data_IF_308170138680
#
_entry.id   IF_308170138680
#
_cell.length_a   1.000
_cell.length_b   1.000
_cell.length_c   1.000
_cell.angle_alpha   90.00
_cell.angle_beta   90.00
_cell.angle_gamma   90.00
#
_symmetry.space_group_name_H-M   'P 1'
#
loop_
_entity.id
_entity.type
_entity.pdbx_description
1 polymer ?
#
# COMPACT_ATOMS: atom_id res chain seq x y z
N UNK A 1 47.30 19.84 -8.69
CA UNK A 1 46.73 19.16 -9.90
C UNK A 1 47.12 17.73 -9.53
N UNK A 2 48.51 16.92 -9.11
CA UNK A 2 48.32 15.49 -8.67
C UNK A 2 47.77 15.26 -7.15
N UNK A 3 47.78 16.53 -6.49
CA UNK A 3 47.44 15.63 -5.04
C UNK A 3 45.60 15.99 -5.48
N UNK A 4 45.07 16.61 -6.17
CA UNK A 4 43.59 16.52 -6.28
C UNK A 4 42.62 15.07 -6.91
N UNK A 5 43.92 15.30 -8.36
CA UNK A 5 43.62 13.86 -8.93
C UNK A 5 43.26 12.37 -7.96
N UNK A 6 44.36 12.58 -6.75
CA UNK A 6 44.24 11.21 -6.12
C UNK A 6 43.01 11.72 -5.01
N UNK A 7 42.87 12.49 -4.50
CA UNK A 7 41.92 12.63 -3.96
C UNK A 7 40.44 11.97 -4.56
N UNK A 8 40.14 12.48 -5.85
CA UNK A 8 38.88 12.16 -6.60
C UNK A 8 39.26 10.62 -6.69
N UNK A 9 40.25 10.19 -7.31
CA UNK A 9 40.47 8.94 -7.06
C UNK A 9 39.60 7.93 -6.09
N UNK A 10 40.59 8.64 -4.57
CA UNK A 10 39.98 7.97 -3.34
C UNK A 10 38.78 8.27 -2.87
N UNK A 11 37.87 8.95 -3.30
CA UNK A 11 36.57 9.03 -3.25
C UNK A 11 35.94 8.16 -4.14
N UNK A 12 36.17 8.05 -5.10
CA UNK A 12 35.81 7.12 -6.18
C UNK A 12 35.85 5.70 -5.63
N UNK A 13 36.83 5.30 -5.15
CA UNK A 13 36.95 3.66 -4.40
C UNK A 13 36.11 3.78 -3.67
N UNK A 14 35.90 4.56 -2.40
CA UNK A 14 35.19 4.59 -1.31
C UNK A 14 33.93 4.52 -1.28
N UNK A 15 33.41 5.31 -2.92
CA UNK A 15 31.59 5.27 -3.03
C UNK A 15 31.61 3.64 -3.49
N UNK A 16 32.06 3.53 -4.31
CA UNK A 16 32.03 1.94 -5.14
C UNK A 16 32.34 0.57 -3.92
N UNK A 17 32.90 0.83 -2.83
CA UNK A 17 33.30 -0.37 -1.79
C UNK A 17 31.89 -0.06 -1.09
N UNK A 18 31.15 1.31 -0.55
CA UNK A 18 29.85 1.21 0.24
C UNK A 18 28.72 1.28 -0.96
N UNK A 19 28.65 1.49 -2.36
CA UNK A 19 27.42 0.50 -2.94
C UNK A 19 27.43 -0.86 -3.43
N UNK A 20 28.44 -1.41 -3.54
CA UNK A 20 28.42 -2.89 -3.09
C UNK A 20 28.01 -3.33 -1.98
N UNK A 21 28.64 -2.89 -0.64
CA UNK A 21 28.22 -3.45 0.29
C UNK A 21 26.51 -3.40 0.46
N UNK A 22 25.63 -1.90 0.21
CA UNK A 22 24.24 -2.14 0.06
C UNK A 22 23.85 -2.66 -1.11
N UNK A 23 24.31 -2.95 -1.86
CA UNK A 23 23.66 -3.84 -2.86
C UNK A 23 24.14 -5.53 -2.12
N UNK A 24 24.67 -5.95 -1.85
CA UNK A 24 24.72 -7.44 -0.96
C UNK A 24 23.86 -7.20 0.28
N UNK A 25 23.98 -6.46 0.84
CA UNK A 25 22.88 -6.26 2.05
C UNK A 25 21.24 -6.47 1.72
N UNK A 26 20.83 -5.81 0.26
CA UNK A 26 19.80 -5.73 -0.12
C UNK A 26 19.29 -7.22 -1.03
N UNK A 27 20.28 -8.00 -1.67
CA UNK A 27 19.89 -8.98 -1.85
C UNK A 27 19.86 -10.47 -1.15
N UNK A 28 20.66 -10.18 0.10
CA UNK A 28 20.61 -10.63 1.48
C UNK A 28 19.22 -10.64 1.56
N UNK A 29 18.48 -9.88 2.47
CA UNK A 29 17.16 -9.28 2.72
C UNK A 29 16.34 -9.79 1.88
N UNK A 30 16.50 -9.73 0.18
CA UNK A 30 15.73 -10.10 -0.68
C UNK A 30 15.41 -11.68 -0.57
N UNK A 31 16.83 -12.03 -0.73
CA UNK A 31 16.65 -13.63 -0.61
C UNK A 31 16.16 -14.16 0.02
N UNK A 32 15.87 -13.62 2.10
CA UNK A 32 15.66 -14.07 3.46
C UNK A 32 14.00 -13.78 2.98
N UNK A 33 13.42 -12.57 2.46
CA UNK A 33 12.12 -12.57 2.02
C UNK A 33 11.45 -13.42 0.82
N UNK A 34 12.14 -13.65 0.17
CA UNK A 34 12.01 -14.80 -0.77
C UNK A 34 11.67 -16.30 -0.40
N UNK A 35 12.32 -16.29 0.66
CA UNK A 35 12.30 -17.58 1.56
C UNK A 35 11.21 -17.71 2.44
N UNK A 36 10.26 -16.65 2.98
CA UNK A 36 9.06 -16.77 3.67
C UNK A 36 8.01 -16.60 3.08
N UNK A 37 8.19 -16.13 1.62
CA UNK A 37 6.61 -16.04 0.88
C UNK A 37 6.65 -17.51 0.23
N UNK A 38 5.22 -17.59 0.04
CA UNK A 38 4.30 -19.30 -0.45
C UNK A 38 3.98 -18.77 -1.47
N UNK A 39 4.29 -18.73 -2.17
CA UNK A 39 3.98 -18.26 -4.13
C UNK A 39 2.29 -18.93 -4.04
N UNK A 40 1.98 -17.14 -4.43
CA UNK A 40 0.65 -17.46 -4.56
C UNK A 40 -0.53 -17.79 -3.57
N UNK A 41 -0.37 -17.79 -2.26
CA UNK A 41 -0.83 -17.69 -1.17
C UNK A 41 -1.84 -16.20 -1.26
N UNK A 42 -3.30 -16.39 -1.38
CA UNK A 42 -4.09 -15.46 -1.00
C UNK A 42 -3.32 -14.16 0.16
N UNK A 43 -3.77 -12.76 0.15
CA UNK A 43 -3.71 -12.22 1.35
C UNK A 43 -5.19 -12.43 2.14
N UNK A 44 -6.31 -12.05 1.53
CA UNK A 44 -7.77 -12.65 2.15
C UNK A 44 -8.24 -13.89 1.80
N UNK A 45 -9.34 -14.43 2.52
CA UNK A 45 -9.88 -15.01 1.57
C UNK A 45 -11.59 -14.54 2.07
N UNK A 46 -12.56 -14.16 0.68
CA UNK A 46 -13.45 -13.30 0.76
C UNK A 46 -14.72 -13.71 -0.04
N UNK A 47 -15.61 -13.66 -0.51
CA UNK A 47 -16.88 -13.68 -1.85
C UNK A 47 -16.95 -12.23 -1.89
N UNK A 48 -17.12 -11.44 -1.17
CA UNK A 48 -16.93 -10.29 -1.49
C UNK A 48 -16.20 -8.63 -0.97
N UNK A 49 -15.65 -8.41 -2.38
CA UNK A 49 -15.11 -6.85 -2.03
C UNK A 49 -15.93 -5.69 -2.08
N UNK A 50 -15.44 -4.59 -1.11
CA UNK A 50 -15.97 -3.12 -1.10
C UNK A 50 -14.66 -2.28 -1.28
N UNK A 51 -15.13 -1.16 -2.85
CA UNK A 51 -14.12 -0.10 -2.76
C UNK A 51 -14.95 0.85 -2.51
N UNK A 52 -13.93 1.47 -1.49
CA UNK A 52 -14.32 2.99 -0.84
C UNK A 52 -13.15 4.13 -1.94
N UNK A 53 -13.77 5.14 -2.55
CA UNK A 53 -13.07 6.21 -2.75
C UNK A 53 -13.63 7.60 -2.21
N UNK A 54 -11.92 8.37 -1.73
CA UNK A 54 -12.13 9.60 -1.15
C UNK A 54 -11.49 10.15 -2.22
N UNK A 55 -12.57 11.21 -2.63
CA UNK A 55 -11.93 12.02 -3.73
C UNK A 55 -11.31 13.59 -2.96
N UNK A 56 -10.43 13.71 -2.68
CA UNK A 56 -9.88 14.76 -2.08
C UNK A 56 -8.53 15.06 -2.17
N UNK A 57 -8.14 15.98 -2.80
CA UNK A 57 -7.18 16.02 -3.35
C UNK A 57 -6.05 16.85 -2.33
N UNK A 58 -4.27 16.28 -2.37
CA UNK A 58 -3.40 16.02 -1.55
C UNK A 58 -3.12 18.07 -0.56
N UNK A 59 -3.60 18.92 -1.66
CA UNK A 59 -3.56 20.22 -0.68
C UNK A 59 -4.71 20.26 0.10
N UNK A 60 -6.39 20.13 -0.44
CA UNK A 60 -7.32 19.91 0.53
C UNK A 60 -7.41 19.73 1.41
N UNK A 61 -7.01 18.30 1.87
CA UNK A 61 -6.64 17.24 3.04
C UNK A 61 -5.46 17.95 3.82
N UNK A 62 -4.42 18.56 2.99
CA UNK A 62 -3.01 19.42 4.23
C UNK A 62 -3.71 20.46 4.77
N UNK A 63 -5.27 21.53 4.03
CA UNK A 63 -5.43 22.54 4.37
C UNK A 63 -6.56 22.07 5.70
N UNK A 64 -6.91 21.11 5.23
CA UNK A 64 -8.08 20.50 6.61
C UNK A 64 -7.34 20.11 8.11
N UNK A 65 -5.87 19.44 7.85
CA UNK A 65 -5.16 18.72 8.65
C UNK A 65 -4.28 19.69 9.10
N UNK A 66 -3.55 20.78 8.69
CA UNK A 66 -2.06 21.74 9.19
C UNK A 66 -2.80 22.96 9.18
N UNK A 67 -3.87 22.88 10.52
CA UNK A 67 -4.18 24.14 10.72
C UNK A 67 -4.35 24.01 12.73
N UNK A 68 -4.04 25.25 13.19
CA UNK A 68 -4.23 25.50 14.89
C UNK A 68 -5.71 24.58 15.42
N UNK A 69 -6.57 24.05 14.98
CA UNK A 69 -7.30 23.32 15.85
C UNK A 69 -8.11 22.45 14.63
N UNK A 70 -7.29 21.07 14.19
CA UNK A 70 -8.30 20.02 13.50
C UNK A 70 -9.61 20.00 13.52
N UNK A 71 -10.49 20.02 12.68
CA UNK A 71 -12.11 19.42 13.31
C UNK A 71 -12.15 18.09 13.09
N UNK A 72 -13.19 17.71 13.46
CA UNK A 72 -13.55 16.36 13.64
C UNK A 72 -13.35 15.36 12.33
N UNK A 73 -13.92 15.89 11.21
CA UNK A 73 -13.77 15.79 9.81
C UNK A 73 -12.54 15.97 9.63
N UNK A 74 -11.64 16.70 9.84
CA UNK A 74 -10.25 15.82 9.77
C UNK A 74 -9.27 15.10 10.43
N UNK A 75 -10.07 14.75 11.20
CA UNK A 75 -9.34 13.53 11.98
C UNK A 75 -9.78 12.60 11.60
N UNK A 76 -11.11 12.26 11.43
CA UNK A 76 -11.44 10.70 10.75
C UNK A 76 -10.45 10.98 9.15
N UNK A 77 -10.42 11.83 8.59
CA UNK A 77 -9.89 12.07 7.78
C UNK A 77 -8.44 11.47 7.46
N UNK A 78 -7.76 12.25 8.66
CA UNK A 78 -6.55 11.42 8.95
C UNK A 78 -6.62 9.81 9.07
N UNK A 79 -7.39 9.75 9.47
CA UNK A 79 -7.82 8.25 10.51
C UNK A 79 -7.41 7.47 9.00
N UNK A 80 -8.45 7.88 7.96
CA UNK A 80 -8.69 7.02 6.60
C UNK A 80 -7.13 6.93 5.76
N UNK A 81 -6.59 7.97 5.58
CA UNK A 81 -5.79 8.52 4.80
C UNK A 81 -4.38 8.50 4.78
N UNK A 82 -4.33 8.44 6.11
CA UNK A 82 -2.57 8.51 6.51
C UNK A 82 -2.50 7.34 7.07
N UNK A 83 -3.38 6.52 8.38
CA UNK A 83 -3.16 5.56 9.17
C UNK A 83 -3.38 4.26 8.39
N UNK A 84 -2.49 3.43 8.99
CA UNK A 84 -2.57 2.00 8.48
C UNK A 84 -3.58 1.30 8.19
N UNK A 85 -3.45 0.20 7.59
CA UNK A 85 -5.03 -0.82 7.84
C UNK A 85 -5.16 -0.70 9.64
N UNK A 86 -6.07 -0.86 10.42
CA UNK A 86 -6.37 -0.84 11.12
C UNK A 86 -6.30 -2.43 11.79
N UNK A 87 -5.76 -2.63 12.86
CA UNK A 87 -4.99 -4.13 13.33
C UNK A 87 -5.95 -4.34 14.63
N UNK A 88 -5.95 -3.31 15.53
CA UNK A 88 -6.57 -3.45 17.06
C UNK A 88 -8.01 -3.36 16.85
N UNK A 89 -8.83 -3.93 18.15
CA UNK A 89 -10.33 -3.70 17.79
C UNK A 89 -10.62 -2.27 17.98
N UNK A 90 -10.34 -1.29 19.02
CA UNK A 90 -10.02 0.41 18.79
C UNK A 90 -10.09 0.72 17.48
N UNK A 91 -8.82 0.60 17.12
CA UNK A 91 -8.45 1.56 15.28
C UNK A 91 -9.93 1.12 14.57
N UNK A 92 -10.17 -0.43 14.61
CA UNK A 92 -11.31 -1.02 13.83
C UNK A 92 -12.56 -0.07 14.10
N UNK A 93 -12.61 0.24 15.48
CA UNK A 93 -14.36 1.21 15.83
C UNK A 93 -14.06 2.13 15.39
N UNK A 94 -12.85 2.69 15.17
CA UNK A 94 -12.39 4.04 14.80
C UNK A 94 -12.58 4.50 13.60
N UNK A 95 -11.75 3.53 12.68
CA UNK A 95 -11.96 3.15 11.28
C UNK A 95 -13.54 3.07 10.91
N UNK A 96 -14.42 2.61 11.36
CA UNK A 96 -15.24 1.96 10.88
C UNK A 96 -16.30 3.51 11.23
N UNK A 97 -16.18 4.21 12.25
CA UNK A 97 -16.75 5.55 12.44
C UNK A 97 -16.42 6.55 11.57
N UNK A 98 -15.09 6.49 11.14
CA UNK A 98 -14.64 7.85 10.17
C UNK A 98 -15.38 6.87 8.83
N UNK A 99 -15.30 5.84 8.01
CA UNK A 99 -15.61 5.40 7.00
C UNK A 99 -17.13 5.58 6.87
N UNK A 100 -17.82 5.65 7.28
CA UNK A 100 -19.63 5.56 7.77
C UNK A 100 -19.72 7.27 7.17
N UNK A 101 -18.90 8.31 7.93
CA UNK A 101 -19.31 9.61 8.15
C UNK A 101 -18.33 10.56 7.04
N UNK A 102 -17.56 9.90 6.56
CA UNK A 102 -16.67 10.62 5.12
C UNK A 102 -17.61 10.79 4.16
N UNK A 103 -17.44 12.13 2.96
CA UNK A 103 -18.20 11.80 1.72
C UNK A 103 -16.84 10.42 1.17
N UNK A 104 -17.54 9.78 0.66
CA UNK A 104 -17.04 8.44 -0.62
C UNK A 104 -18.33 7.97 -1.40
N UNK A 105 -17.11 7.75 -2.98
CA UNK A 105 -17.30 6.63 -3.65
C UNK A 105 -17.79 5.19 -3.06
N UNK A 106 -18.57 4.58 -2.97
CA UNK A 106 -18.98 2.82 -2.55
C UNK A 106 -18.81 2.18 -3.29
N UNK A 107 -17.91 1.41 -4.05
CA UNK A 107 -18.57 0.28 -5.21
C UNK A 107 -17.91 -1.48 -4.62
N UNK A 108 -19.03 -2.20 -4.70
CA UNK A 108 -18.88 -3.55 -4.71
C UNK A 108 -18.70 -4.13 -6.18
N UNK A 109 -17.17 -4.20 -5.99
CA UNK A 109 -16.21 -5.24 -6.81
C UNK A 109 -17.05 -6.06 -7.74
N UNK A 110 -17.13 -6.28 -8.71
CA UNK A 110 -18.01 -7.49 -9.55
C UNK A 110 -17.19 -8.57 -9.30
N UNK A 111 -17.97 -10.23 -9.03
CA UNK A 111 -17.09 -11.71 -9.05
C UNK A 111 -16.64 -11.68 -10.16
N UNK A 112 -16.65 -11.39 -11.22
CA UNK A 112 -15.59 -11.55 -12.01
C UNK A 112 -14.61 -11.12 -12.05
N UNK A 113 -13.90 -10.26 -11.20
CA UNK A 113 -12.69 -10.01 -11.01
C UNK A 113 -11.88 -10.59 -9.78
N UNK A 114 -12.73 -11.48 -9.10
CA UNK A 114 -12.11 -12.00 -7.68
C UNK A 114 -11.21 -13.30 -8.11
N UNK A 115 -11.38 -13.95 -8.84
CA UNK A 115 -10.04 -14.70 -9.46
C UNK A 115 -8.35 -13.62 -9.63
N UNK A 116 -8.82 -12.69 -10.30
CA UNK A 116 -7.45 -11.52 -10.61
C UNK A 116 -7.21 -11.41 -9.15
N UNK A 117 -7.76 -10.43 -8.24
CA UNK A 117 -7.62 -9.87 -7.06
C UNK A 117 -6.88 -11.13 -6.37
N UNK A 118 -7.90 -12.13 -5.73
CA UNK A 118 -7.20 -13.22 -5.11
C UNK A 118 -5.88 -13.82 -5.73
N UNK A 119 -5.68 -13.92 -6.82
CA UNK A 119 -4.53 -14.88 -7.56
C UNK A 119 -3.75 -14.52 -8.38
N UNK A 120 -3.23 -13.10 -8.27
CA UNK A 120 -2.68 -11.99 -8.94
C UNK A 120 -2.28 -10.51 -8.23
N UNK A 121 -3.23 -10.01 -7.45
CA UNK A 121 -3.06 -8.66 -6.94
C UNK A 121 -2.71 -8.91 -5.47
N UNK A 122 -3.52 -9.46 -4.33
CA UNK A 122 -3.27 -9.81 -3.12
C UNK A 122 -2.93 -10.98 -2.98
N UNK A 123 -1.94 -11.34 -3.45
CA UNK A 123 -1.41 -12.41 -3.12
C UNK A 123 0.53 -12.43 -2.79
N UNK A 124 0.84 -13.16 -2.14
CA UNK A 124 2.35 -13.30 -2.01
C UNK A 124 3.34 -13.76 -3.50
N UNK A 125 3.95 -12.88 -3.39
CA UNK A 125 4.95 -13.14 -4.82
C UNK A 125 6.42 -12.96 -4.88
N UNK A 126 7.57 -13.53 -5.04
CA UNK A 126 8.86 -13.07 -4.80
C UNK A 126 8.99 -12.17 -5.83
N UNK A 127 10.17 -10.83 -5.27
CA UNK A 127 10.29 -10.07 -6.02
C UNK A 127 12.40 -10.15 -6.35
N UNK A 128 12.42 -10.01 -7.92
CA UNK A 128 14.00 -9.49 -8.12
C UNK A 128 14.53 -8.54 -7.79
N UNK A 129 13.76 -7.47 -7.10
CA UNK A 129 13.83 -5.91 -6.95
C UNK A 129 12.95 -5.46 -5.73
N UNK A 130 13.42 -4.78 -4.33
CA UNK A 130 12.82 -5.12 -3.64
C UNK A 130 13.07 -3.13 -2.97
N UNK A 131 11.63 -2.11 -3.43
CA UNK A 131 12.15 -0.42 -3.24
C UNK A 131 11.47 -0.07 -1.89
N UNK A 132 12.24 0.67 -1.26
CA UNK A 132 11.60 1.26 -0.16
C UNK A 132 10.93 3.07 -1.21
N UNK A 133 9.61 3.51 -0.71
CA UNK A 133 9.14 4.59 -1.34
C UNK A 133 9.27 5.59 0.16
N UNK A 134 9.79 7.22 0.17
CA UNK A 134 10.11 7.97 1.04
C UNK A 134 9.00 8.82 1.02
N UNK A 135 7.33 8.42 0.97
CA UNK A 135 6.73 9.86 0.46
C UNK A 135 5.29 9.09 1.56
N UNK A 136 4.58 10.19 2.14
CA UNK A 136 3.64 9.46 3.45
C UNK A 136 2.64 9.55 2.56
N UNK A 137 1.89 8.42 2.74
CA UNK A 137 0.58 7.87 2.29
C UNK A 137 -0.40 9.08 2.02
N UNK A 138 -1.02 8.92 1.19
CA UNK A 138 -2.74 9.53 1.23
C UNK A 138 -3.64 8.00 0.40
N UNK A 139 -4.06 7.33 1.32
CA UNK A 139 -4.70 6.31 1.21
C UNK A 139 -6.57 6.43 0.21
N UNK A 140 -6.47 7.07 -0.47
CA UNK A 140 -7.36 7.28 -1.33
C UNK A 140 -8.35 6.24 -1.64
N UNK A 141 -7.93 5.25 -1.40
CA UNK A 141 -8.53 3.68 -2.18
C UNK A 141 -8.50 2.88 -1.09
N UNK A 142 -9.27 2.74 -0.56
CA UNK A 142 -9.63 1.26 0.23
C UNK A 142 -10.80 0.65 0.24
N UNK A 143 -10.24 -0.73 0.06
CA UNK A 143 -10.91 -2.42 -0.02
C UNK A 143 -11.38 -2.75 1.26
N UNK A 144 -12.69 -3.35 1.22
CA UNK A 144 -12.61 -4.44 2.12
C UNK A 144 -13.04 -5.54 2.14
N UNK A 145 -12.99 -6.58 2.59
CA UNK A 145 -12.70 -7.76 1.87
C UNK A 145 -13.24 -8.27 3.25
N UNK A 146 -14.66 -9.15 2.47
CA UNK A 146 -15.31 -10.14 3.14
C UNK A 146 -15.49 -11.51 2.74
N UNK A 147 -16.18 -12.35 3.71
CA UNK A 147 -16.63 -13.98 3.93
C UNK A 147 -17.85 -14.39 4.57
N UNK A 148 -18.32 -14.41 3.84
CA UNK A 148 -20.09 -14.66 4.49
C UNK A 148 -20.52 -13.08 5.53
N UNK A 149 -20.36 -12.54 4.77
CA UNK A 149 -20.37 -11.04 5.35
C UNK A 149 -20.13 -10.78 6.94
N UNK A 150 -19.18 -11.37 6.69
CA UNK A 150 -17.50 -10.93 7.72
C UNK A 150 -16.62 -10.30 7.30
N UNK A 151 -15.67 -9.11 7.99
CA UNK A 151 -14.44 -8.21 7.21
C UNK A 151 -13.46 -9.90 7.73
N UNK A 152 -12.97 -9.77 6.57
CA UNK A 152 -11.49 -11.16 6.96
C UNK A 152 -10.28 -9.98 6.57
N UNK A 153 -10.32 -8.98 5.83
CA UNK A 153 -9.33 -8.08 5.97
C UNK A 153 -9.42 -6.99 5.35
N UNK A 154 -8.39 -5.99 4.88
CA UNK A 154 -8.78 -4.61 4.48
C UNK A 154 -7.59 -4.24 3.78
N UNK A 155 -6.75 -3.72 2.60
CA UNK A 155 -6.18 -3.04 1.73
C UNK A 155 -6.46 -1.46 1.61
N UNK A 156 -5.10 -0.96 1.78
CA UNK A 156 -5.36 0.84 2.36
C UNK A 156 -4.09 1.00 0.62
N UNK A 157 -4.73 2.11 -0.71
CA UNK A 157 -4.11 2.17 -1.56
C UNK A 157 -3.75 3.50 -1.82
N UNK A 158 -2.07 4.01 -1.72
CA UNK A 158 -2.34 4.94 -1.90
C UNK A 158 -1.40 4.68 -3.42
N UNK A 159 -2.23 5.03 -4.54
CA UNK A 159 -1.62 4.90 -6.08
C UNK A 159 -0.37 6.13 -6.63
N UNK A 160 -0.79 7.03 -6.09
CA UNK A 160 0.11 8.35 -6.41
C UNK A 160 2.05 7.82 -5.76
N UNK A 161 1.80 7.46 -4.42
CA UNK A 161 3.54 7.35 -4.04
C UNK A 161 3.57 6.05 -4.13
N UNK A 162 2.36 4.82 -4.81
CA UNK A 162 2.70 3.46 -4.77
C UNK A 162 2.45 2.85 -3.03
N UNK A 163 2.46 3.29 -2.30
CA UNK A 163 2.10 3.22 -0.92
C UNK A 163 0.40 2.19 -0.51
N UNK A 164 1.33 1.07 0.41
CA UNK A 164 -0.03 0.54 0.54
C UNK A 164 0.17 -0.69 1.89
N UNK A 165 -1.07 -0.19 2.39
CA UNK A 165 -1.00 -0.98 3.71
C UNK A 165 -2.20 -2.37 3.76
N UNK A 166 -1.93 -3.30 4.22
CA UNK A 166 -2.67 -4.89 4.64
C UNK A 166 -2.99 -4.98 6.40
N UNK A 167 -4.41 -5.31 6.33
CA UNK A 167 -4.79 -5.53 7.93
C UNK A 167 -4.32 -6.76 8.26
N UNK A 168 -3.49 -7.67 7.32
CA UNK A 168 -3.21 -9.64 7.50
C UNK A 168 -1.96 -9.24 7.45
N UNK A 169 -1.27 -9.59 8.99
CA UNK A 169 0.21 -9.00 9.26
C UNK A 169 0.82 -10.41 9.15
N UNK A 170 0.08 -11.60 8.98
CA UNK A 170 0.70 -12.86 8.78
C UNK A 170 0.87 -13.32 6.89
N UNK A 171 0.66 -12.09 6.61
CA UNK A 171 1.29 -12.17 5.03
C UNK A 171 2.12 -11.05 4.64
N UNK A 172 3.19 -12.01 3.54
CA UNK A 172 4.77 -11.16 3.56
C UNK A 172 4.53 -10.31 1.79
N UNK A 173 4.07 -9.14 2.44
CA UNK A 173 3.33 -7.99 1.73
C UNK A 173 4.85 -7.36 1.04
N UNK A 174 6.34 -7.23 1.27
CA UNK A 174 7.03 -6.33 1.15
C UNK A 174 7.25 -6.36 -0.49
N UNK A 175 7.05 -7.75 -0.81
CA UNK A 175 7.24 -7.91 -2.67
C UNK A 175 5.89 -7.17 -3.54
N UNK A 176 5.12 -6.77 -2.73
CA UNK A 176 3.64 -5.99 -3.41
C UNK A 176 3.96 -4.73 -4.48
N UNK A 177 3.25 -4.78 -5.69
CA UNK A 177 3.46 -4.24 -6.92
C UNK A 177 5.00 -4.18 -7.36
N UNK A 178 5.87 -4.97 -6.74
CA UNK A 178 7.12 -5.26 -7.60
C UNK A 178 6.38 -5.95 -9.09
N UNK A 179 5.33 -6.75 -9.31
CA UNK A 179 5.13 -7.11 -10.51
C UNK A 179 3.77 -6.91 -10.88
N UNK A 180 3.52 -5.76 -11.06
CA UNK A 180 2.85 -4.41 -11.51
C UNK A 180 1.30 -4.12 -10.71
N UNK A 181 1.12 -5.23 -9.73
CA UNK A 181 -0.38 -5.43 -8.89
C UNK A 181 -1.31 -4.07 -9.21
N UNK A 182 -0.47 -2.77 -8.52
CA UNK A 182 -1.50 -1.68 -8.52
C UNK A 182 -2.11 -1.19 -10.28
N UNK A 183 -1.05 -1.53 -11.14
CA UNK A 183 -1.51 -1.10 -12.79
C UNK A 183 -2.64 -2.25 -13.09
N UNK A 184 -2.77 -3.23 -12.27
CA UNK A 184 -3.99 -4.20 -12.38
C UNK A 184 -5.03 -3.91 -11.76
N UNK A 185 -5.11 -3.39 -10.58
CA UNK A 185 -5.90 -2.98 -9.65
C UNK A 185 -6.48 -1.80 -10.29
N UNK A 186 -5.95 -0.97 -10.99
CA UNK A 186 -6.41 0.43 -10.91
C UNK A 186 -7.09 -0.03 -12.52
N UNK A 187 -6.94 -0.83 -13.19
CA UNK A 187 -7.64 -1.81 -14.05
C UNK A 187 -9.35 -1.83 -13.79
N UNK A 188 -8.93 -2.54 -12.95
CA UNK A 188 -10.25 -3.78 -12.52
C UNK A 188 -10.97 -2.20 -12.11
N UNK A 189 -10.53 -1.31 -11.24
CA UNK A 189 -11.54 0.02 -10.60
C UNK A 189 -11.99 0.41 -11.70
N UNK A 190 -11.52 1.01 -12.67
CA UNK A 190 -12.21 1.68 -14.10
C UNK A 190 -12.77 0.88 -14.53
N UNK A 191 -12.90 -0.52 -15.16
CA UNK A 191 -13.54 -1.43 -15.13
C UNK A 191 -14.96 -1.71 -14.85
N UNK A 192 -14.76 -1.54 -13.81
CA UNK A 192 -16.16 -1.77 -12.77
C UNK A 192 -16.83 -0.54 -12.62
N UNK A 193 -16.71 0.21 -12.10
CA UNK A 193 -17.59 1.50 -12.46
C UNK A 193 -18.38 1.84 -13.62
N UNK A 194 -17.63 1.00 -15.29
CA UNK A 194 -18.65 1.02 -16.32
C UNK A 194 -19.47 0.53 -16.53
N UNK A 195 -19.89 -0.46 -15.51
CA UNK A 195 -20.95 -1.49 -15.73
C UNK A 195 -21.66 -1.45 -14.46
N UNK A 196 -21.59 -0.20 -13.36
CA UNK A 196 -22.55 -0.18 -12.75
C UNK A 196 -23.49 1.61 -13.42
#
# INVERSE_FOLDING_TARGET
MKNTILLLVAFAVISCKKQQSVDEENNNYRLELNKKITPNKPFFDFDEVTHYQISISEKDFLDLVHVDSVSEEGKLLSCLLEDPCPITQEEKVKFEKAIKSVDKQENVINPKYYNELRNKIFTEKKCKESWAYACAPLYRDIFIFKKNKMETGMAKICFECQLFSFSNEEAVTDCFNMNGELGRLKKIILKNKKKN
#
